data_IF_769077496796
#
_entry.id   IF_769077496796
#
_cell.length_a   1.000
_cell.length_b   1.000
_cell.length_c   1.000
_cell.angle_alpha   90.00
_cell.angle_beta   90.00
_cell.angle_gamma   90.00
#
_symmetry.space_group_name_H-M   'P 1'
#
loop_
_entity.id
_entity.type
_entity.pdbx_description
1 polymer ?
#
# COMPACT_ATOMS: atom_id res chain seq x y z
N UNK A 1 -5.67 8.74 -16.05
CA UNK A 1 -6.38 8.73 -14.57
C UNK A 1 -6.33 9.55 -13.56
N UNK A 2 -7.32 10.37 -12.93
CA UNK A 2 -7.18 11.09 -11.74
C UNK A 2 -6.81 10.09 -10.30
N UNK A 3 -6.65 8.42 -10.52
CA UNK A 3 -6.48 7.58 -9.36
C UNK A 3 -5.39 8.25 -8.95
N UNK A 4 -5.35 8.30 -7.40
CA UNK A 4 -4.33 8.77 -6.17
C UNK A 4 -4.23 10.08 -5.86
N UNK A 5 -5.22 10.92 -7.07
CA UNK A 5 -5.09 12.40 -6.76
C UNK A 5 -6.27 12.79 -5.69
N UNK A 6 -7.33 12.22 -5.69
CA UNK A 6 -8.37 12.48 -4.62
C UNK A 6 -8.25 12.22 -3.54
N UNK A 7 -7.80 13.42 -2.72
CA UNK A 7 -8.05 12.98 -1.01
C UNK A 7 -9.10 12.76 -0.32
N UNK A 8 -8.58 11.71 0.63
CA UNK A 8 -9.62 10.94 1.33
C UNK A 8 -9.90 12.23 2.65
N UNK A 9 -11.21 12.60 2.41
CA UNK A 9 -11.46 13.34 3.61
C UNK A 9 -12.75 13.92 3.23
N UNK A 10 -13.81 14.65 5.00
CA UNK A 10 -14.93 15.14 4.43
C UNK A 10 -15.07 16.54 4.20
N UNK A 11 -16.01 16.73 3.34
CA UNK A 11 -15.98 17.92 2.56
C UNK A 11 -17.17 18.65 2.38
N UNK A 12 -17.17 19.78 2.80
CA UNK A 12 -18.19 20.46 3.26
C UNK A 12 -19.02 21.05 1.59
N UNK A 13 -19.61 20.66 1.34
CA UNK A 13 -20.49 21.39 -0.14
C UNK A 13 -21.15 22.84 -0.30
N UNK A 14 -21.56 23.32 -1.01
CA UNK A 14 -22.65 24.32 -1.20
C UNK A 14 -23.40 24.21 -1.67
N UNK A 15 -24.55 24.43 -1.12
CA UNK A 15 -26.01 23.98 -1.57
C UNK A 15 -26.11 23.88 -2.66
N UNK A 16 -25.60 24.66 -3.62
CA UNK A 16 -25.77 23.87 -5.23
C UNK A 16 -24.57 23.48 -5.92
N UNK A 17 -23.89 22.58 -5.64
CA UNK A 17 -22.60 22.17 -6.35
C UNK A 17 -22.12 22.02 -7.50
N UNK A 18 -21.43 22.20 -7.95
CA UNK A 18 -20.80 21.89 -9.73
C UNK A 18 -20.13 20.96 -9.66
N UNK A 19 -20.10 19.67 -10.37
CA UNK A 19 -19.13 19.17 -10.35
C UNK A 19 -17.26 19.77 -10.07
N UNK A 20 -17.37 20.44 -11.14
CA UNK A 20 -15.67 21.99 -11.02
C UNK A 20 -15.69 21.65 -10.26
N UNK A 21 -16.43 22.40 -8.98
CA UNK A 21 -16.24 22.93 -7.24
C UNK A 21 -15.90 22.00 -7.01
N UNK A 22 -16.92 20.50 -6.93
CA UNK A 22 -16.63 19.29 -5.89
C UNK A 22 -15.25 18.68 -6.30
N UNK A 23 -14.73 18.56 -7.22
CA UNK A 23 -13.58 17.96 -7.31
C UNK A 23 -12.75 18.80 -6.84
N UNK A 24 -12.37 20.25 -7.25
CA UNK A 24 -11.25 20.76 -6.45
C UNK A 24 -10.94 21.08 -5.15
N UNK A 25 -11.73 20.33 -4.45
CA UNK A 25 -11.77 20.61 -3.29
C UNK A 25 -11.01 19.32 -2.63
N UNK A 26 -11.02 17.85 -2.90
CA UNK A 26 -9.79 17.19 -2.72
C UNK A 26 -8.87 17.00 -3.44
N UNK A 27 -8.95 17.62 -4.59
CA UNK A 27 -7.56 18.28 -4.90
C UNK A 27 -6.48 19.10 -4.53
N UNK A 28 -7.19 20.09 -4.39
CA UNK A 28 -6.56 21.10 -3.11
C UNK A 28 -6.27 20.59 -1.88
N UNK A 29 -6.63 20.06 -1.65
CA UNK A 29 -6.56 19.25 0.02
C UNK A 29 -5.20 18.54 -0.75
N UNK A 30 -5.38 17.67 -1.61
CA UNK A 30 -4.19 16.44 -2.26
C UNK A 30 -2.85 17.34 -2.26
N UNK A 31 -3.21 18.58 -2.78
CA UNK A 31 -1.82 19.62 -3.06
C UNK A 31 -1.66 19.69 -2.06
N UNK A 32 -1.74 20.54 -0.81
CA UNK A 32 -1.68 21.42 0.31
C UNK A 32 -1.08 20.46 1.11
N UNK A 33 -1.58 18.96 1.38
CA UNK A 33 -1.19 17.99 1.92
C UNK A 33 0.14 17.26 1.28
N UNK A 34 0.54 17.87 0.26
CA UNK A 34 1.51 17.08 -0.41
C UNK A 34 2.78 18.79 -0.30
N UNK A 35 2.42 19.59 0.24
CA UNK A 35 3.22 20.77 0.12
C UNK A 35 3.80 20.64 1.90
N UNK A 36 2.93 20.58 2.71
CA UNK A 36 2.77 20.36 4.37
C UNK A 36 4.13 19.01 4.77
N UNK A 37 3.96 18.08 3.48
CA UNK A 37 4.92 17.39 4.08
C UNK A 37 6.26 17.32 2.80
N UNK A 38 6.47 18.42 2.54
CA UNK A 38 7.58 18.58 1.44
C UNK A 38 7.91 17.37 0.66
N UNK A 39 6.61 16.68 -0.03
CA UNK A 39 6.57 15.50 -0.34
C UNK A 39 7.55 15.43 -1.45
N UNK A 40 7.39 16.30 -2.12
CA UNK A 40 8.23 16.62 -3.67
C UNK A 40 9.79 16.28 -3.34
N UNK A 41 10.28 17.33 -2.32
CA UNK A 41 12.13 16.88 -2.07
C UNK A 41 12.07 16.12 -1.21
N UNK A 42 11.53 15.56 0.05
CA UNK A 42 11.81 13.79 0.16
C UNK A 42 11.61 13.10 -0.63
N UNK A 43 10.86 12.77 -1.69
CA UNK A 43 10.96 12.30 -2.53
C UNK A 43 12.35 11.72 -3.36
N UNK A 44 12.63 13.38 -3.92
CA UNK A 44 14.01 13.48 -4.73
C UNK A 44 15.17 12.84 -3.46
N UNK A 45 15.01 13.04 -2.13
CA UNK A 45 16.10 12.97 -1.79
C UNK A 45 16.16 11.42 -1.38
N UNK A 46 15.23 10.73 -1.47
CA UNK A 46 15.25 9.37 -1.58
C UNK A 46 15.49 8.68 -3.10
N UNK A 47 16.38 9.39 -4.16
CA UNK A 47 15.88 9.34 -5.14
C UNK A 47 15.23 8.50 -6.17
N UNK A 48 14.03 9.04 -5.85
CA UNK A 48 12.84 8.77 -6.75
C UNK A 48 11.65 9.86 -7.06
N UNK A 49 11.12 9.66 -8.03
CA UNK A 49 9.98 10.77 -8.66
C UNK A 49 9.21 11.12 -8.11
N UNK A 50 8.64 12.33 -7.36
CA UNK A 50 7.15 12.44 -6.62
C UNK A 50 6.16 11.40 -6.92
N UNK A 51 6.03 10.93 -8.33
CA UNK A 51 4.71 10.14 -9.06
C UNK A 51 5.18 8.72 -8.53
N UNK A 52 6.54 8.42 -8.44
CA UNK A 52 7.11 6.72 -8.22
C UNK A 52 6.74 6.93 -6.53
N UNK A 53 6.60 7.92 -5.88
CA UNK A 53 5.99 7.51 -4.34
C UNK A 53 4.85 7.82 -4.12
N UNK A 54 4.06 8.53 -4.82
CA UNK A 54 2.72 8.54 -4.56
C UNK A 54 2.42 7.10 -4.98
N UNK A 55 2.86 6.26 -6.26
CA UNK A 55 2.35 4.71 -6.34
C UNK A 55 2.94 4.16 -5.29
N UNK A 56 4.15 4.12 -4.50
CA UNK A 56 3.94 3.57 -3.32
C UNK A 56 3.23 3.53 -2.04
N UNK A 57 2.98 5.10 -1.96
CA UNK A 57 1.77 5.42 -0.74
C UNK A 57 0.65 4.77 -1.34
N UNK A 58 0.42 4.98 -2.38
CA UNK A 58 -1.34 4.17 -2.61
C UNK A 58 -1.33 2.53 -2.37
N UNK A 59 -0.21 2.17 -2.42
CA UNK A 59 0.29 0.69 -2.40
C UNK A 59 0.15 0.23 -0.68
N UNK A 60 0.75 0.89 0.06
CA UNK A 60 0.77 1.19 1.46
C UNK A 60 -0.68 1.61 2.00
N UNK A 61 -1.69 2.09 1.30
CA UNK A 61 -2.63 2.50 1.85
C UNK A 61 -3.32 1.27 2.11
N UNK A 62 -3.37 0.12 1.20
CA UNK A 62 -3.92 -0.64 1.59
C UNK A 62 -3.26 -2.01 2.16
N UNK A 63 -2.33 -2.18 2.35
CA UNK A 63 -0.98 -2.87 2.88
C UNK A 63 -1.07 -3.20 4.61
N UNK A 64 -1.47 -1.89 4.70
CA UNK A 64 -1.36 -2.01 6.27
C UNK A 64 -2.08 -1.41 7.61
N UNK A 65 -2.52 -2.62 8.44
CA UNK A 65 -3.60 -3.51 9.32
C UNK A 65 -3.43 -2.01 10.55
N UNK A 66 -1.73 -1.44 10.74
CA UNK A 66 -1.48 -0.61 12.06
C UNK A 66 -0.70 0.61 11.48
N UNK A 67 -1.06 1.98 12.05
CA UNK A 67 -0.39 2.74 11.39
C UNK A 67 0.89 3.02 11.63
N UNK A 68 1.39 2.24 12.67
CA UNK A 68 2.67 2.21 13.13
C UNK A 68 3.80 1.90 12.11
N UNK A 69 3.34 0.36 11.38
CA UNK A 69 3.96 -0.46 10.37
C UNK A 69 3.85 0.42 9.24
N UNK A 70 3.31 1.03 8.77
CA UNK A 70 3.10 2.00 7.48
C UNK A 70 4.76 2.44 7.17
N UNK A 71 5.20 2.99 7.89
CA UNK A 71 7.23 3.28 7.25
C UNK A 71 8.38 2.04 7.32
N UNK A 72 7.82 1.04 8.01
CA UNK A 72 8.72 -0.27 7.86
C UNK A 72 7.68 -1.12 6.30
N UNK A 73 6.46 -1.00 5.95
CA UNK A 73 6.15 -1.60 4.96
C UNK A 73 6.61 -0.60 3.39
N UNK A 74 6.87 0.77 3.57
CA UNK A 74 7.43 1.68 2.67
C UNK A 74 8.82 1.22 2.50
N UNK A 75 9.48 0.72 3.38
CA UNK A 75 11.19 0.50 3.03
C UNK A 75 11.29 -1.04 2.66
N UNK A 76 10.19 -1.87 3.31
CA UNK A 76 10.37 -3.01 2.63
C UNK A 76 10.10 -2.58 0.83
N UNK A 77 8.98 -1.88 0.27
CA UNK A 77 9.03 -1.87 -0.64
C UNK A 77 10.35 -0.96 -1.75
N UNK A 78 10.88 -0.66 -1.14
CA UNK A 78 11.97 0.49 -1.65
C UNK A 78 13.40 -0.87 -2.15
N UNK A 79 13.51 -0.87 -0.33
CA UNK A 79 14.18 -2.39 -0.35
C UNK A 79 14.47 -3.12 -1.38
N UNK A 80 12.99 -3.90 -2.22
CA UNK A 80 12.92 -4.76 -2.83
C UNK A 80 12.92 -3.79 -4.40
N UNK A 81 12.36 -2.41 -4.59
CA UNK A 81 12.72 -1.76 -5.90
C UNK A 81 14.36 -1.69 -6.14
N UNK A 82 15.01 -1.55 -5.16
CA UNK A 82 16.45 -1.15 -5.17
C UNK A 82 17.25 -2.70 -5.33
N UNK A 83 16.64 -3.72 -5.06
CA UNK A 83 17.11 -5.25 -5.29
C UNK A 83 16.68 -5.63 -6.53
N UNK A 84 15.48 -4.96 -7.26
CA UNK A 84 14.78 -5.53 -8.64
C UNK A 84 14.15 -6.67 -8.54
N UNK A 85 13.72 -7.03 -6.87
CA UNK A 85 12.93 -7.90 -6.74
C UNK A 85 11.58 -7.61 -7.01
N UNK A 86 10.50 -8.27 -7.41
CA UNK A 86 8.98 -8.25 -7.62
C UNK A 86 7.93 -7.43 -6.49
N UNK A 87 7.59 -6.49 -6.09
CA UNK A 87 6.84 -6.16 -5.11
C UNK A 87 6.49 -6.71 -4.41
N UNK A 88 5.56 -8.07 -5.15
CA UNK A 88 4.28 -9.21 -4.75
C UNK A 88 2.96 -8.61 -3.56
N UNK A 89 2.72 -7.54 -3.71
CA UNK A 89 1.26 -6.99 -3.54
C UNK A 89 -0.01 -7.69 -3.93
N UNK A 90 -0.76 -8.18 -3.08
CA UNK A 90 -2.26 -8.23 -3.33
C UNK A 90 -2.74 -7.47 -3.58
N UNK A 91 -2.77 -6.46 -3.14
CA UNK A 91 -3.64 -4.82 -3.62
C UNK A 91 -3.21 -4.80 -4.60
N UNK A 92 -2.33 -4.30 -5.49
CA UNK A 92 -1.95 -4.59 -6.52
C UNK A 92 -2.69 -5.43 -7.82
N UNK A 93 -3.12 -6.45 -7.08
CA UNK A 93 -3.60 -8.12 -7.90
C UNK A 93 -5.06 -7.46 -7.90
N UNK A 94 -5.67 -7.03 -6.73
CA UNK A 94 -6.84 -6.85 -6.50
C UNK A 94 -7.32 -5.64 -7.02
N UNK A 95 -6.62 -4.58 -7.08
CA UNK A 95 -7.12 -3.79 -8.39
C UNK A 95 -6.85 -4.49 -9.85
N UNK A 96 -6.23 -4.73 -10.09
CA UNK A 96 -6.07 -5.43 -11.86
C UNK A 96 -7.18 -5.99 -11.71
N UNK A 97 -7.81 -7.09 -10.98
CA UNK A 97 -9.12 -7.64 -11.47
C UNK A 97 -10.11 -7.42 -10.84
N UNK A 98 -10.11 -5.97 -9.93
CA UNK A 98 -11.65 -5.28 -10.04
C UNK A 98 -12.00 -5.48 -8.55
N UNK A 99 -11.01 -6.40 -7.32
CA UNK A 99 -11.40 -7.32 -6.69
C UNK A 99 -12.05 -6.20 -5.83
N UNK A 100 -13.08 -6.16 -4.90
CA UNK A 100 -13.70 -5.34 -3.95
C UNK A 100 -13.83 -6.21 -2.31
N UNK A 101 -13.56 -5.68 -1.32
CA UNK A 101 -14.53 -6.01 -0.07
C UNK A 101 -12.87 -6.78 0.66
N UNK A 102 -11.87 -7.48 -0.40
CA UNK A 102 -10.51 -8.18 0.24
C UNK A 102 -9.42 -7.65 -0.32
N UNK A 103 -8.53 -7.75 0.09
CA UNK A 103 -7.11 -7.57 -0.97
C UNK A 103 -6.51 -8.64 -1.14
N UNK A 104 -6.74 -10.22 -0.21
CA UNK A 104 -6.51 -11.86 -0.33
C UNK A 104 -6.66 -11.74 -1.73
N UNK A 105 -5.72 -12.23 -2.42
CA UNK A 105 -5.53 -13.00 -3.99
C UNK A 105 -5.36 -14.14 -3.46
N UNK A 106 -5.98 -14.95 -4.91
CA UNK A 106 -5.82 -16.41 -4.90
C UNK A 106 -5.01 -16.56 -5.91
N UNK A 107 -4.35 -17.46 -6.23
CA UNK A 107 -3.42 -18.04 -7.11
C UNK A 107 -3.65 -18.16 -8.40
N UNK A 108 -5.30 -18.39 -8.88
CA UNK A 108 -5.59 -17.95 -10.13
C UNK A 108 -5.84 -16.10 -10.49
N UNK A 109 -6.21 -15.17 -9.66
CA UNK A 109 -6.08 -13.96 -9.93
C UNK A 109 -4.41 -13.37 -9.88
N UNK A 110 -3.22 -14.28 -9.07
CA UNK A 110 -2.02 -13.79 -9.14
C UNK A 110 -1.38 -14.42 -10.64
N UNK A 111 -2.10 -14.81 -11.41
CA UNK A 111 -1.10 -15.11 -12.70
C UNK A 111 -2.28 -14.04 -13.79
N UNK A 112 -3.07 -12.77 -13.68
CA UNK A 112 -3.75 -12.04 -14.47
C UNK A 112 -2.23 -11.24 -14.71
N UNK A 113 -2.80 -11.33 -16.18
CA UNK A 113 -1.08 -10.61 -17.02
C UNK A 113 -1.52 -8.82 -16.75
N UNK A 114 -2.29 -8.41 -16.43
CA UNK A 114 -2.41 -6.88 -15.62
C UNK A 114 -0.77 -6.42 -15.75
N UNK A 115 -0.45 -4.53 -15.97
CA UNK A 115 0.52 -4.37 -15.81
C UNK A 115 0.74 -3.92 -14.09
N UNK A 116 -0.63 -3.81 -13.92
CA UNK A 116 -0.91 -3.34 -11.91
C UNK A 116 -0.27 -5.04 -10.96
N UNK A 117 -0.06 -6.29 -11.81
CA UNK A 117 0.15 -7.45 -11.53
C UNK A 117 1.74 -7.26 -10.95
N UNK A 118 1.91 -6.52 -9.38
CA UNK A 118 3.12 -6.78 -8.82
C UNK A 118 3.83 -8.50 -8.91
N UNK A 119 3.36 -9.33 -8.83
CA UNK A 119 3.82 -10.99 -8.72
C UNK A 119 4.32 -11.72 -10.15
N UNK A 120 4.02 -10.52 -11.47
CA UNK A 120 4.62 -10.94 -11.96
C UNK A 120 5.52 -9.83 -13.26
N UNK A 121 5.13 -8.39 -12.95
CA UNK A 121 5.92 -7.56 -13.21
C UNK A 121 7.08 -6.73 -12.23
N UNK A 122 8.14 -6.80 -12.44
CA UNK A 122 9.18 -6.42 -11.35
C UNK A 122 8.61 -4.81 -11.49
N UNK A 123 8.99 -4.07 -10.36
CA UNK A 123 9.12 -2.34 -10.39
C UNK A 123 7.69 -2.06 -9.98
N UNK A 124 7.43 -0.29 -10.19
CA UNK A 124 6.23 -0.40 -9.57
C UNK A 124 5.02 -0.83 -10.66
N UNK A 125 3.70 -0.15 -10.38
CA UNK A 125 2.95 -0.45 -11.57
C UNK A 125 2.66 0.77 -12.19
N UNK A 126 1.93 1.16 -13.45
CA UNK A 126 2.04 2.23 -14.28
C UNK A 126 1.34 3.05 -13.51
N UNK A 127 0.11 3.37 -12.05
CA UNK A 127 0.04 4.05 -11.31
C UNK A 127 -0.26 4.00 -10.15
N UNK A 128 -1.32 4.96 -9.22
CA UNK A 128 -1.76 4.57 -7.76
C UNK A 128 -2.48 3.61 -8.20
N UNK A 129 -2.95 2.70 -7.28
CA UNK A 129 -4.36 1.88 -7.29
C UNK A 129 -5.39 2.40 -5.50
N UNK A 130 -5.26 3.23 -5.15
CA UNK A 130 -5.79 4.05 -4.52
C UNK A 130 -5.46 5.49 -3.87
N UNK A 131 -6.51 6.06 -3.44
CA UNK A 131 -6.24 7.49 -2.92
C UNK A 131 -5.46 7.19 -1.78
N UNK A 132 -4.30 8.10 -1.61
CA UNK A 132 -3.59 8.01 0.23
C UNK A 132 -3.92 8.66 0.46
N UNK A 133 -4.45 8.36 1.78
CA UNK A 133 -4.15 9.31 3.32
C UNK A 133 -3.19 9.76 3.46
N UNK A 134 -3.02 10.76 4.73
CA UNK A 134 -1.80 11.45 4.75
C UNK A 134 -0.81 11.37 5.65
N UNK A 135 -1.07 9.95 6.12
CA UNK A 135 -0.56 8.70 7.22
C UNK A 135 0.30 8.09 5.96
N UNK A 136 -0.18 7.31 5.21
CA UNK A 136 0.42 6.59 3.92
C UNK A 136 1.20 7.64 2.67
N UNK A 137 1.21 9.15 2.48
CA UNK A 137 1.72 9.84 1.63
C UNK A 137 3.57 9.96 3.16
N UNK A 138 2.64 10.64 3.78
CA UNK A 138 4.02 10.50 5.15
C UNK A 138 4.91 9.48 4.79
N UNK A 139 4.24 8.13 5.40
CA UNK A 139 5.24 6.92 5.32
C UNK A 139 6.22 6.56 3.88
N UNK A 140 5.90 6.96 3.25
CA UNK A 140 6.08 7.06 1.75
C UNK A 140 7.31 8.01 1.70
N UNK A 141 7.50 8.86 1.91
CA UNK A 141 8.38 10.04 1.63
C UNK A 141 9.64 9.72 3.43
N UNK A 142 9.17 8.95 4.07
CA UNK A 142 9.84 8.80 5.22
C UNK A 142 9.73 7.33 5.93
N UNK A 143 10.17 6.66 4.90
CA UNK A 143 10.65 5.15 5.46
C UNK A 143 11.69 5.10 6.20
N UNK A 144 10.90 3.89 7.12
CA UNK A 144 12.06 3.70 8.92
C UNK A 144 13.04 3.15 8.35
N UNK A 145 14.29 3.28 8.82
CA UNK A 145 15.74 2.70 8.19
C UNK A 145 15.62 0.90 8.60
N UNK A 146 15.96 0.30 8.11
CA UNK A 146 16.00 -1.22 7.73
C UNK A 146 16.16 -1.77 6.80
N UNK A 147 16.62 -3.36 7.06
CA UNK A 147 16.95 -3.97 5.53
C UNK A 147 16.04 -5.08 5.54
N UNK A 148 14.99 -5.46 5.75
CA UNK A 148 13.83 -5.99 5.88
C UNK A 148 12.91 -6.05 3.79
N UNK A 149 12.93 -7.38 4.03
CA UNK A 149 12.66 -7.74 2.15
C UNK A 149 11.06 -8.28 2.46
N UNK A 150 10.23 -8.84 3.56
CA UNK A 150 9.24 -9.58 3.63
C UNK A 150 8.42 -8.95 5.09
N UNK A 151 7.39 -9.03 4.61
CA UNK A 151 6.40 -8.38 5.96
C UNK A 151 4.93 -9.28 5.93
N UNK A 152 4.44 -9.61 6.65
CA UNK A 152 3.39 -11.19 7.15
C UNK A 152 2.66 -10.23 8.11
N UNK A 153 1.43 -9.94 8.54
CA UNK A 153 0.74 -10.38 9.57
C UNK A 153 0.77 -11.57 10.59
N UNK A 154 0.64 -11.55 11.26
CA UNK A 154 0.82 -12.95 12.58
C UNK A 154 -0.13 -13.09 13.19
N UNK A 155 -1.02 -11.76 13.46
CA UNK A 155 -2.22 -11.79 13.99
C UNK A 155 -2.86 -10.52 13.41
N UNK A 156 -4.25 -11.27 13.17
CA UNK A 156 -5.52 -10.19 12.08
C UNK A 156 -5.88 -9.48 12.73
N UNK A 157 -6.24 -9.72 14.33
CA UNK A 157 -6.81 -9.67 14.98
C UNK A 157 -6.21 -8.15 15.94
N UNK A 158 -5.18 -8.19 16.01
CA UNK A 158 -4.46 -6.76 17.20
C UNK A 158 -3.26 -6.50 15.28
N UNK A 159 -3.66 -6.95 14.40
CA UNK A 159 -2.44 -6.63 13.44
C UNK A 159 -0.74 -6.57 13.25
N UNK A 160 -0.35 -7.59 14.38
CA UNK A 160 0.61 -7.85 14.30
C UNK A 160 1.14 -8.38 13.47
N UNK A 161 2.66 -7.55 12.93
CA UNK A 161 3.03 -7.40 11.67
C UNK A 161 4.76 -8.46 11.79
N UNK A 162 5.35 -9.15 11.11
CA UNK A 162 6.40 -9.48 11.37
C UNK A 162 7.01 -8.88 9.97
N UNK A 163 8.15 -8.28 10.39
CA UNK A 163 9.30 -8.27 9.04
C UNK A 163 10.70 -8.75 9.18
N UNK A 164 11.14 -8.96 7.86
CA UNK A 164 12.09 -10.14 8.09
C UNK A 164 13.00 -9.74 6.43
N UNK A 165 14.23 -9.83 6.90
CA UNK A 165 14.97 -9.68 5.49
C UNK A 165 15.56 -10.58 4.65
N UNK A 166 15.36 -12.49 5.06
CA UNK A 166 15.53 -13.73 4.37
C UNK A 166 14.23 -13.98 4.73
N UNK A 167 13.90 -15.43 3.77
CA UNK A 167 12.87 -15.72 2.95
C UNK A 167 12.75 -16.85 3.92
N UNK A 168 13.57 -17.43 4.44
CA UNK A 168 12.86 -18.68 5.77
C UNK A 168 12.92 -18.01 7.03
N UNK A 169 12.75 -17.16 7.35
CA UNK A 169 12.21 -16.44 8.47
C UNK A 169 11.04 -15.74 8.03
N UNK A 170 10.78 -15.28 7.54
CA UNK A 170 9.30 -15.49 6.40
C UNK A 170 8.89 -16.20 6.09
N UNK A 171 9.28 -17.61 5.97
CA UNK A 171 8.35 -18.90 5.83
C UNK A 171 7.76 -19.19 7.43
N UNK A 172 8.24 -18.79 8.21
CA UNK A 172 8.55 -19.18 9.50
C UNK A 172 7.24 -18.60 10.39
N UNK A 173 7.35 -16.97 9.94
CA UNK A 173 5.82 -16.12 10.27
C UNK A 173 5.16 -16.69 9.49
N UNK A 174 4.95 -16.80 8.23
CA UNK A 174 3.69 -17.29 7.55
C UNK A 174 3.28 -18.68 8.34
N UNK A 175 4.53 -19.34 8.79
CA UNK A 175 3.60 -20.81 9.45
C UNK A 175 3.03 -20.21 10.56
N UNK A 176 2.98 -19.19 11.48
CA UNK A 176 2.98 -18.29 12.57
C UNK A 176 1.27 -17.73 12.41
N UNK A 177 1.09 -16.87 10.68
CA UNK A 177 -0.30 -16.42 10.43
C UNK A 177 -1.35 -17.79 10.42
N UNK A 178 -0.37 -18.90 9.97
CA UNK A 178 -1.13 -20.32 9.51
C UNK A 178 -1.96 -20.94 10.87
N UNK A 179 -1.09 -21.17 11.77
CA UNK A 179 -1.57 -21.37 13.07
C UNK A 179 -2.39 -20.75 13.43
N UNK A 180 -2.74 -19.42 13.53
CA UNK A 180 -3.40 -18.56 14.08
C UNK A 180 -4.78 -18.15 13.57
N UNK A 181 -4.67 -18.62 12.04
CA UNK A 181 -5.80 -18.85 11.51
C UNK A 181 -6.60 -20.31 11.34
N UNK A 182 -6.10 -21.16 12.31
CA UNK A 182 -6.50 -22.48 12.55
C UNK A 182 -6.90 -22.57 14.17
N UNK A 183 -6.63 -21.33 15.00
CA UNK A 183 -6.88 -21.11 16.50
C UNK A 183 -8.24 -21.63 16.68
N UNK A 184 -9.05 -21.02 15.51
CA UNK A 184 -10.64 -20.71 15.75
C UNK A 184 -11.62 -20.80 14.35
N UNK A 185 -12.77 -21.05 14.43
CA UNK A 185 -13.55 -20.78 13.04
C UNK A 185 -13.98 -19.75 12.84
N UNK A 186 -13.54 -18.53 13.96
CA UNK A 186 -13.91 -16.74 13.26
C UNK A 186 -12.18 -16.82 13.24
N UNK A 187 -11.00 -17.10 13.32
CA UNK A 187 -10.27 -16.91 12.37
C UNK A 187 -9.96 -17.24 11.17
N UNK A 188 -10.36 -18.43 11.10
CA UNK A 188 -10.44 -18.57 9.91
C UNK A 188 -11.05 -18.03 8.76
N UNK A 189 -12.16 -17.57 9.11
CA UNK A 189 -13.01 -16.72 8.54
C UNK A 189 -12.72 -15.26 7.86
N UNK A 190 -11.45 -14.69 8.94
CA UNK A 190 -10.67 -14.01 8.64
C UNK A 190 -9.51 -14.05 7.81
N UNK A 191 -8.93 -15.43 7.24
CA UNK A 191 -8.23 -15.96 6.86
C UNK A 191 -8.53 -16.36 5.41
N UNK A 192 -9.87 -16.56 4.69
CA UNK A 192 -10.28 -16.75 3.76
C UNK A 192 -10.65 -16.06 2.66
#
# INVERSE_FOLDING_TARGET
SNEGFIFPDTYNLPLKPNAVNVLKLPINQFTTTLDDLAFEDRAKALGYKPYDVLIVASIIEREVFRSEDRAKVARVFYNRLKKGMPLQSDATVAYAVKKTGTIWTTAAERKNKSPYNTYLHKGLPPGPITAPAKAALEAAVNPEEGDWLYFVPVNLDTGETKFTNNYDDHLKALAELQAWCLQSAENKKKCS
#
